data_IF_548483096126
#
_entry.id   IF_548483096126
#
_cell.length_a   1.000
_cell.length_b   1.000
_cell.length_c   1.000
_cell.angle_alpha   90.00
_cell.angle_beta   90.00
_cell.angle_gamma   90.00
#
_symmetry.space_group_name_H-M   'P 1'
#
loop_
_entity.id
_entity.type
_entity.pdbx_description
1 polymer ?
#
# COMPACT_ATOMS: atom_id res chain seq x y z
N UNK A 1 8.34 -18.00 -10.94
CA UNK A 1 6.95 -16.41 -10.81
C UNK A 1 7.96 -15.42 -10.46
N UNK A 2 8.25 -14.42 -10.77
CA UNK A 2 9.25 -13.42 -10.29
C UNK A 2 8.72 -13.05 -8.86
N UNK A 3 9.71 -12.58 -7.60
CA UNK A 3 8.68 -11.69 -6.69
C UNK A 3 8.47 -10.79 -6.87
N UNK A 4 8.22 -9.96 -7.95
CA UNK A 4 7.63 -8.69 -8.49
C UNK A 4 6.29 -9.25 -8.98
N UNK A 5 5.85 -10.20 -9.22
CA UNK A 5 4.67 -10.67 -9.63
C UNK A 5 3.67 -11.25 -8.18
N UNK A 6 4.29 -11.50 -7.11
CA UNK A 6 3.73 -11.86 -6.07
C UNK A 6 3.07 -10.62 -5.20
N UNK A 7 2.00 -10.27 -5.79
CA UNK A 7 0.51 -9.21 -5.72
C UNK A 7 0.68 -9.62 -4.32
N UNK A 8 0.34 -11.03 -3.82
CA UNK A 8 -0.25 -11.53 -2.45
C UNK A 8 0.67 -11.09 -1.35
N UNK A 9 1.64 -11.55 -1.61
CA UNK A 9 3.42 -11.05 -1.23
C UNK A 9 3.31 -9.88 -0.34
N UNK A 10 3.36 -8.72 -1.42
CA UNK A 10 3.46 -7.30 -1.46
C UNK A 10 2.25 -6.59 -0.62
N UNK A 11 1.61 -7.04 -0.83
CA UNK A 11 -0.10 -6.71 -0.07
C UNK A 11 0.13 -6.94 1.54
N UNK A 12 1.01 -8.09 1.97
CA UNK A 12 1.03 -9.08 3.26
C UNK A 12 2.36 -8.16 3.87
N UNK A 13 2.77 -7.93 2.99
CA UNK A 13 4.38 -6.74 3.88
C UNK A 13 3.71 -5.26 3.85
N UNK A 14 2.84 -4.41 3.08
CA UNK A 14 2.48 -3.27 3.10
C UNK A 14 1.06 -3.23 4.57
N UNK A 15 0.83 -4.13 4.03
CA UNK A 15 -0.67 -4.55 5.42
C UNK A 15 -0.12 -4.66 6.40
N UNK A 16 1.19 -5.24 7.30
CA UNK A 16 1.60 -5.44 7.78
C UNK A 16 3.00 -4.17 8.19
N UNK A 17 3.50 -3.49 7.87
CA UNK A 17 3.99 -2.52 7.94
C UNK A 17 3.56 -1.15 8.44
N UNK A 18 2.72 -1.20 7.03
CA UNK A 18 1.36 0.00 7.42
C UNK A 18 0.79 -0.50 8.92
N UNK A 19 -0.23 -1.61 9.25
CA UNK A 19 -1.06 -1.09 10.32
C UNK A 19 0.22 -1.22 12.16
N UNK A 20 1.00 -2.14 11.38
CA UNK A 20 1.79 -2.81 12.81
C UNK A 20 3.25 -1.16 13.26
N UNK A 21 3.81 -0.72 11.77
CA UNK A 21 4.98 0.33 12.35
C UNK A 21 3.90 1.67 11.70
N UNK A 22 3.39 1.85 11.33
CA UNK A 22 2.76 3.12 10.53
C UNK A 22 1.49 3.28 12.05
N UNK A 23 0.86 2.42 12.05
CA UNK A 23 -0.03 3.08 13.28
C UNK A 23 0.73 3.08 14.62
N UNK A 24 1.56 1.64 14.85
CA UNK A 24 2.30 1.73 15.98
C UNK A 24 3.11 3.15 16.66
N UNK A 25 4.12 3.70 15.51
CA UNK A 25 5.08 4.81 15.27
C UNK A 25 3.85 5.55 15.78
N UNK A 26 2.75 6.35 15.29
CA UNK A 26 1.92 7.14 15.21
C UNK A 26 1.58 6.97 16.69
N UNK A 27 1.08 6.15 17.05
CA UNK A 27 0.26 5.99 18.40
C UNK A 27 1.88 6.35 19.58
N UNK A 28 2.78 5.65 19.59
CA UNK A 28 4.14 6.08 20.52
C UNK A 28 4.60 7.52 20.02
N UNK A 29 4.45 8.13 19.10
CA UNK A 29 4.94 9.48 18.81
C UNK A 29 3.60 10.56 19.67
N UNK A 30 2.61 10.43 18.73
CA UNK A 30 1.46 11.41 19.15
C UNK A 30 0.62 10.64 20.18
N UNK A 31 0.77 9.51 20.93
CA UNK A 31 0.07 9.12 22.09
C UNK A 31 -1.62 9.29 21.89
N UNK A 32 -2.49 9.38 22.47
CA UNK A 32 -3.92 10.14 22.41
C UNK A 32 -4.77 11.11 21.61
N UNK A 33 -3.92 11.80 21.31
CA UNK A 33 -4.03 13.54 20.79
C UNK A 33 -4.10 13.20 19.44
N UNK A 34 -3.46 12.13 18.66
CA UNK A 34 -3.84 12.12 16.97
C UNK A 34 -4.45 10.75 17.27
N UNK A 35 -5.59 10.45 17.46
CA UNK A 35 -6.47 9.21 17.52
C UNK A 35 -6.64 9.05 16.22
N UNK A 36 -7.53 10.19 15.62
CA UNK A 36 -8.24 10.21 14.77
C UNK A 36 -7.14 9.91 13.43
N UNK A 37 -6.23 10.09 13.24
CA UNK A 37 -5.28 9.71 12.49
C UNK A 37 -4.68 8.53 12.50
N UNK A 38 -5.09 7.89 13.69
CA UNK A 38 -4.40 6.43 13.65
C UNK A 38 -5.48 5.89 13.24
N UNK A 39 -6.32 5.97 13.75
CA UNK A 39 -7.76 5.47 12.76
C UNK A 39 -7.88 5.27 12.00
N UNK A 40 -7.81 6.40 10.40
CA UNK A 40 -7.12 6.11 9.34
C UNK A 40 -6.28 4.98 9.09
N UNK A 41 -5.09 5.71 9.79
CA UNK A 41 -4.49 4.53 9.20
C UNK A 41 -4.83 2.75 9.67
N UNK A 42 -5.22 2.63 10.69
CA UNK A 42 -6.21 1.29 10.92
C UNK A 42 -6.82 0.81 9.92
N UNK A 43 -8.01 1.72 9.44
CA UNK A 43 -9.10 1.32 8.58
C UNK A 43 -7.98 1.07 6.92
N UNK A 44 -7.63 1.71 6.70
CA UNK A 44 -6.49 1.16 5.97
C UNK A 44 -6.28 0.00 5.96
N UNK A 45 -5.57 0.02 7.08
CA UNK A 45 -4.91 -1.86 7.21
C UNK A 45 -6.29 -2.76 7.19
N UNK A 46 -7.10 -2.60 7.69
CA UNK A 46 -8.09 -3.44 7.25
C UNK A 46 -8.45 -3.94 5.71
N UNK A 47 -8.52 -2.83 5.09
CA UNK A 47 -8.82 -2.27 3.39
C UNK A 47 -7.24 -3.64 2.99
N UNK A 48 -6.14 -3.31 3.30
CA UNK A 48 -4.73 -4.14 2.59
C UNK A 48 -4.90 -5.37 3.38
N UNK A 49 -5.59 -6.11 4.22
CA UNK A 49 -5.70 -7.37 4.80
C UNK A 49 -6.61 -7.86 4.11
N UNK A 50 -8.03 -6.91 3.65
CA UNK A 50 -9.29 -8.07 2.90
C UNK A 50 -8.51 -7.93 1.81
N UNK A 51 -7.74 -7.18 0.94
CA UNK A 51 -6.88 -7.52 -0.65
C UNK A 51 -6.14 -8.71 -0.56
N UNK A 52 -5.11 -9.07 0.45
CA UNK A 52 -4.25 -9.52 0.40
C UNK A 52 -4.81 -11.42 1.07
N UNK A 53 -5.67 -11.71 1.67
CA UNK A 53 -6.46 -12.48 2.17
C UNK A 53 -7.73 -13.22 1.51
N UNK A 54 -8.77 -11.95 1.46
CA UNK A 54 -9.97 -12.30 0.91
C UNK A 54 -10.14 -12.33 -0.73
N UNK A 55 -8.95 -11.73 -0.93
CA UNK A 55 -9.12 -11.98 -2.70
C UNK A 55 -7.90 -12.26 -3.47
N UNK A 56 -8.19 -12.75 -4.39
CA UNK A 56 -6.83 -13.83 -5.69
C UNK A 56 -6.85 -13.27 -6.95
N UNK A 57 -5.92 -13.51 -7.63
CA UNK A 57 -6.29 -13.42 -9.06
C UNK A 57 -6.23 -11.98 -9.23
N UNK A 58 -6.71 -11.41 -10.48
CA UNK A 58 -6.97 -10.39 -11.26
C UNK A 58 -7.82 -9.45 -10.30
N UNK A 59 -9.07 -9.96 -9.09
CA UNK A 59 -9.55 -8.79 -8.36
C UNK A 59 -8.32 -8.50 -7.59
N UNK A 60 -7.55 -9.28 -6.64
CA UNK A 60 -6.16 -9.17 -5.94
C UNK A 60 -5.30 -8.09 -6.62
N UNK A 61 -5.01 -7.99 -8.14
CA UNK A 61 -3.79 -7.52 -8.63
C UNK A 61 -4.39 -6.07 -8.93
N UNK A 62 -6.16 -5.87 -9.06
CA UNK A 62 -6.83 -4.64 -9.32
C UNK A 62 -6.89 -3.86 -7.87
N UNK A 63 -7.44 -4.67 -6.95
CA UNK A 63 -7.60 -3.56 -5.49
C UNK A 63 -5.96 -3.32 -5.21
N UNK A 64 -4.77 -4.00 -4.99
CA UNK A 64 -3.59 -3.92 -4.83
C UNK A 64 -3.22 -2.58 -5.79
N UNK A 65 -3.54 -2.34 -7.10
CA UNK A 65 -3.21 -1.41 -7.79
C UNK A 65 -4.00 0.41 -7.42
N UNK A 66 -5.01 -0.23 -6.97
CA UNK A 66 -6.16 0.90 -6.61
C UNK A 66 -5.63 1.22 -5.25
N UNK A 67 -5.64 0.37 -4.06
CA UNK A 67 -5.23 0.95 -2.73
C UNK A 67 -3.56 2.05 -2.70
N UNK A 68 -2.68 0.78 -3.49
CA UNK A 68 -1.51 1.32 -3.36
C UNK A 68 -1.38 2.39 -4.37
N UNK A 69 -1.48 2.19 -5.08
CA UNK A 69 -1.18 3.04 -6.07
C UNK A 69 -1.11 5.00 -5.90
N UNK A 70 -2.39 5.52 -5.59
CA UNK A 70 -2.41 6.24 -5.08
C UNK A 70 -1.98 6.77 -4.15
N UNK A 71 -1.57 5.93 -2.82
CA UNK A 71 -0.79 6.25 -1.89
C UNK A 71 0.67 6.49 -2.25
N UNK A 72 0.93 5.41 -3.37
CA UNK A 72 2.40 5.66 -3.46
C UNK A 72 2.57 7.23 -4.44
N UNK A 73 2.29 7.64 -5.09
CA UNK A 73 1.27 9.01 -5.51
C UNK A 73 1.86 9.84 -4.88
N UNK A 74 1.01 9.89 -3.88
CA UNK A 74 0.67 11.08 -2.85
C UNK A 74 1.71 10.83 -2.45
N UNK A 75 2.77 9.69 -1.83
CA UNK A 75 3.90 10.12 -1.08
C UNK A 75 4.77 11.10 -2.10
N UNK A 76 4.78 10.56 -3.39
CA UNK A 76 6.07 11.40 -4.34
C UNK A 76 5.63 12.60 -4.29
N UNK A 77 4.45 13.25 -4.44
CA UNK A 77 4.01 14.24 -4.25
C UNK A 77 4.52 15.09 -2.98
N UNK A 78 4.05 14.53 -2.20
CA UNK A 78 4.45 14.83 -0.51
C UNK A 78 5.75 15.50 -0.52
N UNK A 79 6.93 14.44 -0.92
CA UNK A 79 8.16 14.68 -0.67
C UNK A 79 8.55 15.56 -2.03
N UNK A 80 8.20 15.98 -3.12
CA UNK A 80 8.55 16.80 -3.92
C UNK A 80 7.97 17.98 -3.94
N UNK A 81 7.14 18.41 -3.25
CA UNK A 81 5.91 19.51 -3.01
C UNK A 81 6.31 20.21 -1.21
N UNK A 82 7.27 18.91 -0.71
CA UNK A 82 7.53 19.64 0.95
C UNK A 82 6.45 19.64 1.85
N UNK A 83 4.94 18.94 1.26
CA UNK A 83 4.13 18.50 2.60
C UNK A 83 4.18 18.25 3.32
N UNK A 84 3.55 18.79 4.57
CA UNK A 84 3.99 18.66 5.53
C UNK A 84 2.59 18.03 6.50
N UNK A 85 2.23 17.06 7.52
CA UNK A 85 1.24 16.80 8.02
C UNK A 85 1.91 15.93 9.55
N UNK A 86 0.62 16.80 10.19
CA UNK A 86 0.59 16.64 12.05
C UNK A 86 2.32 17.58 12.65
N UNK A 87 2.21 18.53 11.51
CA UNK A 87 3.70 18.84 11.93
C UNK A 87 4.49 19.11 11.55
N UNK A 88 5.14 17.66 10.65
CA UNK A 88 6.31 16.85 10.21
C UNK A 88 6.21 16.94 8.82
N UNK A 89 7.14 16.30 7.98
CA UNK A 89 7.29 16.55 6.66
C UNK A 89 6.29 15.25 6.33
N UNK A 90 5.73 15.07 5.70
CA UNK A 90 4.34 14.13 5.00
C UNK A 90 5.53 12.92 4.08
N UNK A 91 6.13 13.12 3.58
CA UNK A 91 7.44 12.45 3.18
C UNK A 91 8.94 13.57 2.83
N UNK A 92 9.81 12.77 3.29
CA UNK A 92 10.68 13.35 2.77
C UNK A 92 12.15 11.95 2.51
N UNK A 93 12.78 13.10 1.50
CA UNK A 93 14.12 11.94 1.24
C UNK A 93 15.63 11.86 2.16
N UNK A 94 15.92 11.18 2.68
CA UNK A 94 15.89 9.95 2.16
C UNK A 94 15.20 9.17 2.80
N UNK A 95 14.75 9.67 3.98
CA UNK A 95 14.08 8.88 5.23
C UNK A 95 13.19 7.88 4.52
N UNK A 96 11.97 8.34 3.86
CA UNK A 96 10.93 7.69 3.35
C UNK A 96 10.99 6.93 2.52
N UNK A 97 12.21 6.73 1.48
CA UNK A 97 12.53 5.87 0.67
C UNK A 97 11.46 4.50 0.82
N UNK A 98 11.66 3.71 2.02
CA UNK A 98 11.52 3.07 2.68
C UNK A 98 9.67 2.26 2.37
N UNK A 99 8.83 3.88 3.00
CA UNK A 99 7.84 3.46 2.92
C UNK A 99 7.31 3.79 1.28
N UNK A 100 7.80 4.44 0.50
CA UNK A 100 7.60 4.83 -0.88
C UNK A 100 7.61 3.22 -1.72
N UNK A 101 8.60 2.39 -1.63
CA UNK A 101 8.90 1.65 -1.90
C UNK A 101 8.19 0.38 -1.72
N UNK A 102 7.48 0.48 -0.64
CA UNK A 102 6.45 -0.35 0.31
C UNK A 102 5.68 -0.18 -0.61
N UNK A 103 4.70 0.55 -0.49
CA UNK A 103 3.33 1.56 -1.03
C UNK A 103 3.74 1.14 -2.76
N UNK A 104 4.98 1.29 -3.35
CA UNK A 104 4.65 1.20 -5.03
C UNK A 104 4.89 -0.49 -5.27
N UNK A 105 5.61 -1.35 -4.65
CA UNK A 105 5.80 -2.64 -4.74
C UNK A 105 4.59 -3.26 -5.45
N UNK A 106 3.41 -3.49 -3.99
CA UNK A 106 1.84 -3.91 -4.33
C UNK A 106 1.40 -2.81 -5.99
N UNK A 107 1.47 -1.46 -5.61
CA UNK A 107 0.94 -0.75 -6.49
C UNK A 107 1.61 -1.34 -8.12
N UNK A 108 2.67 -1.72 -8.37
CA UNK A 108 3.67 -2.36 -9.58
C UNK A 108 3.01 -3.72 -9.76
N UNK A 109 3.19 -4.66 -9.13
CA UNK A 109 2.45 -5.73 -9.16
C UNK A 109 0.60 -6.01 -9.31
N UNK A 110 0.08 -5.04 -8.86
CA UNK A 110 -1.37 -4.66 -9.17
C UNK A 110 -1.52 -4.60 -10.70
N UNK A 111 -0.56 -3.17 -10.75
CA UNK A 111 -0.68 -3.06 -12.36
C UNK A 111 -0.37 -4.05 -13.63
N UNK A 112 0.62 -4.11 -13.25
CA UNK A 112 1.10 -5.49 -14.40
C UNK A 112 0.21 -6.54 -13.97
N UNK A 113 -0.84 -7.26 -13.18
CA UNK A 113 -1.96 -8.39 -13.21
C UNK A 113 -3.28 -7.83 -13.64
N UNK A 114 -3.13 -6.65 -13.89
CA UNK A 114 -4.48 -5.85 -13.77
C UNK A 114 -6.14 -6.61 -15.20
N UNK A 115 -5.06 -7.36 -16.05
CA UNK A 115 -6.12 -7.90 -16.71
C UNK A 115 -5.25 -9.59 -17.13
N UNK A 116 -4.88 -10.22 -16.44
CA UNK A 116 -3.95 -11.75 -16.46
C UNK A 116 -4.94 -12.67 -16.66
N UNK A 117 -6.19 -12.60 -16.33
CA UNK A 117 -7.23 -13.58 -16.51
C UNK A 117 -8.32 -13.28 -17.55
N UNK A 118 -7.79 -12.52 -18.25
CA UNK A 118 -7.89 -11.77 -19.82
C UNK A 118 -7.15 -12.26 -20.83
N UNK A 119 -5.92 -12.39 -20.54
CA UNK A 119 -4.66 -12.91 -21.53
C UNK A 119 -4.85 -14.52 -20.98
N UNK A 120 -5.65 -15.35 -20.59
CA UNK A 120 -5.70 -16.52 -20.39
C UNK A 120 -6.73 -16.85 -21.55
N UNK A 121 -5.81 -17.94 -22.75
CA UNK A 121 -6.37 -18.41 -23.96
C UNK A 121 -7.56 -18.95 -23.47
N UNK A 122 -8.92 -18.72 -24.39
CA UNK A 122 -10.48 -19.36 -24.16
C UNK A 122 -10.09 -21.00 -23.67
N UNK A 123 -10.45 -21.60 -23.35
CA UNK A 123 -10.65 -23.21 -23.14
C UNK A 123 -11.11 -23.78 -23.98
N UNK A 124 -10.26 -24.27 -25.47
CA UNK A 124 -11.15 -24.99 -26.58
C UNK A 124 -12.36 -25.75 -25.85
N UNK A 125 -13.41 -25.47 -25.61
CA UNK A 125 -14.58 -26.45 -26.09
C UNK A 125 -14.03 -27.39 -26.13
#
# INVERSE_FOLDING_TARGET
MSVLHNTKLWLIIIAIGHTVIGAGESYATYGTDELAFIGIVLVTGVYLFYAAFMTEGQAQARLAAVLCGPMFVWFILSAAMGLEMLGEPAAALPESIMPILLWGMPALSGVMGWNMDDAAPAAEA
#
